data_IF_246805383213
#
_entry.id   IF_246805383213
#
_cell.length_a   1.000
_cell.length_b   1.000
_cell.length_c   1.000
_cell.angle_alpha   90.00
_cell.angle_beta   90.00
_cell.angle_gamma   90.00
#
_symmetry.space_group_name_H-M   'P 1'
#
loop_
_entity.id
_entity.type
_entity.pdbx_description
1 polymer ?
#
# COMPACT_ATOMS: atom_id res chain seq x y z
N UNK A 1 23.00 16.17 9.23
CA UNK A 1 22.05 16.55 8.89
C UNK A 1 21.78 16.75 7.04
N UNK A 2 23.00 17.56 6.53
CA UNK A 2 22.78 18.14 5.21
C UNK A 2 23.01 17.09 4.49
N UNK A 3 24.00 15.81 4.74
CA UNK A 3 24.49 15.37 3.60
C UNK A 3 23.64 14.05 3.26
N UNK A 4 23.00 13.28 4.35
CA UNK A 4 21.83 12.36 3.49
C UNK A 4 20.81 13.32 2.92
N UNK A 5 20.34 14.36 3.39
CA UNK A 5 18.94 14.65 2.43
C UNK A 5 19.98 15.05 1.11
N UNK A 6 20.95 15.88 0.87
CA UNK A 6 21.58 16.07 0.15
C UNK A 6 21.48 14.85 -1.38
N UNK A 7 21.98 13.75 -0.64
CA UNK A 7 21.88 12.30 -1.38
C UNK A 7 20.63 12.09 -1.62
N UNK A 8 19.44 11.94 -0.97
CA UNK A 8 18.39 11.73 -1.43
C UNK A 8 18.03 12.41 -2.83
N UNK A 9 18.23 14.18 -2.55
CA UNK A 9 17.58 14.51 -3.55
C UNK A 9 18.58 14.67 -4.71
N UNK A 10 19.89 14.19 -4.74
CA UNK A 10 20.93 13.56 -5.84
C UNK A 10 20.60 12.55 -6.61
N UNK A 11 19.96 11.72 -5.43
CA UNK A 11 19.43 10.25 -6.61
C UNK A 11 18.37 10.65 -7.11
N UNK A 12 17.21 11.36 -6.88
CA UNK A 12 15.88 11.66 -7.40
C UNK A 12 16.30 12.58 -8.73
N UNK A 13 17.45 13.55 -8.98
CA UNK A 13 17.72 14.35 -10.46
C UNK A 13 18.82 13.17 -10.83
N UNK A 14 19.27 12.36 -10.40
CA UNK A 14 20.00 11.34 -11.28
C UNK A 14 19.06 10.40 -11.55
N UNK A 15 17.82 10.02 -10.93
CA UNK A 15 17.01 9.02 -11.96
C UNK A 15 16.21 9.57 -12.73
N UNK A 16 15.90 11.28 -12.56
CA UNK A 16 15.18 11.91 -13.90
C UNK A 16 15.88 11.94 -14.77
N UNK A 17 17.16 12.49 -14.40
CA UNK A 17 18.18 12.73 -15.72
C UNK A 17 18.38 10.92 -16.85
N UNK A 18 18.45 10.06 -15.97
CA UNK A 18 18.76 8.79 -16.79
C UNK A 18 17.75 8.11 -17.27
N UNK A 19 16.03 8.85 -16.84
CA UNK A 19 15.17 8.29 -17.70
C UNK A 19 15.12 8.71 -19.16
N UNK A 20 16.29 9.78 -19.58
CA UNK A 20 16.47 10.55 -20.91
C UNK A 20 17.56 9.87 -21.82
N UNK A 21 18.22 8.73 -20.95
CA UNK A 21 19.36 8.16 -21.48
C UNK A 21 19.42 6.71 -21.47
N UNK A 22 20.54 6.29 -22.45
CA UNK A 22 20.47 4.79 -22.82
C UNK A 22 21.61 4.26 -21.34
N UNK A 23 21.07 3.74 -20.95
CA UNK A 23 21.66 3.54 -19.80
C UNK A 23 22.44 1.60 -19.89
N UNK A 24 23.70 1.43 -20.45
CA UNK A 24 23.89 -0.22 -19.93
C UNK A 24 24.56 -0.55 -18.43
N UNK A 25 24.75 -1.88 -18.82
CA UNK A 25 24.76 -2.51 -17.59
C UNK A 25 26.40 -2.17 -16.75
N UNK A 26 27.17 -1.25 -17.63
CA UNK A 26 28.68 -1.34 -17.51
C UNK A 26 28.38 0.28 -17.10
N UNK A 27 27.49 0.67 -16.94
CA UNK A 27 27.09 2.28 -16.54
C UNK A 27 27.40 3.73 -17.66
N UNK A 28 27.94 3.38 -18.65
CA UNK A 28 27.38 3.89 -20.07
C UNK A 28 26.64 4.28 -19.92
N UNK A 29 26.42 5.99 -20.01
CA UNK A 29 25.19 6.36 -20.47
C UNK A 29 25.62 7.24 -21.82
N UNK A 30 24.42 7.12 -22.66
CA UNK A 30 24.32 8.17 -23.88
C UNK A 30 22.98 8.75 -23.65
N UNK A 31 22.84 10.60 -23.98
CA UNK A 31 21.70 10.75 -24.28
C UNK A 31 20.77 10.42 -25.27
N UNK A 32 19.81 9.91 -24.82
CA UNK A 32 18.49 9.93 -26.11
C UNK A 32 17.27 9.72 -26.17
N UNK A 33 17.35 11.05 -25.27
CA UNK A 33 15.92 12.14 -25.37
C UNK A 33 14.73 11.57 -24.92
N UNK A 34 13.53 11.64 -25.75
CA UNK A 34 11.87 10.50 -24.97
C UNK A 34 12.17 9.37 -25.56
N UNK A 35 13.09 8.70 -26.29
CA UNK A 35 13.35 7.32 -26.94
C UNK A 35 12.74 6.27 -25.61
N UNK A 36 12.93 6.34 -24.53
CA UNK A 36 12.77 5.94 -23.43
C UNK A 36 10.90 5.69 -22.87
N UNK A 37 10.97 7.23 -22.94
CA UNK A 37 9.25 7.40 -22.72
C UNK A 37 8.54 6.86 -23.93
N UNK A 38 8.77 7.05 -25.57
CA UNK A 38 8.28 6.90 -26.39
C UNK A 38 7.99 5.15 -26.62
N UNK A 39 8.72 4.08 -26.20
CA UNK A 39 8.76 2.76 -25.81
C UNK A 39 8.28 2.38 -24.70
N UNK A 40 8.07 3.27 -23.59
CA UNK A 40 7.15 3.31 -22.43
C UNK A 40 5.97 2.81 -22.74
N UNK A 41 4.98 4.71 -23.64
CA UNK A 41 3.39 4.36 -23.47
C UNK A 41 3.52 3.75 -24.69
N UNK A 42 4.37 2.46 -25.60
CA UNK A 42 4.09 1.33 -26.49
C UNK A 42 4.07 0.34 -25.82
N UNK A 43 4.56 0.54 -24.37
CA UNK A 43 4.73 -1.02 -23.89
C UNK A 43 3.42 -1.46 -23.04
N UNK A 44 2.55 -2.67 -23.53
CA UNK A 44 1.56 -3.14 -22.77
C UNK A 44 1.93 -3.65 -21.60
N UNK A 45 2.96 -3.99 -21.45
CA UNK A 45 3.69 -4.75 -20.38
C UNK A 45 3.20 -3.36 -19.12
N UNK A 46 3.81 -2.58 -18.92
CA UNK A 46 3.46 -1.01 -18.39
C UNK A 46 2.45 -0.85 -17.87
N UNK A 47 1.46 -0.85 -18.88
CA UNK A 47 0.19 -0.27 -18.86
C UNK A 47 -0.74 -1.73 -17.73
N UNK A 48 -0.19 -3.18 -17.77
CA UNK A 48 -0.88 -3.93 -17.23
C UNK A 48 -0.21 -4.11 -15.85
N UNK A 49 1.08 -3.49 -15.50
CA UNK A 49 1.58 -3.72 -14.09
C UNK A 49 1.01 -2.32 -13.92
N UNK A 50 0.88 -0.93 -14.24
CA UNK A 50 0.20 0.03 -13.80
C UNK A 50 -1.38 -0.53 -13.50
N UNK A 51 -2.05 -0.88 -14.13
CA UNK A 51 -3.16 -1.83 -13.62
C UNK A 51 -3.37 -2.57 -12.50
N UNK A 52 -2.24 -3.23 -12.71
CA UNK A 52 -2.34 -4.19 -11.59
C UNK A 52 -2.27 -3.55 -9.89
N UNK A 53 -0.97 -2.85 -10.26
CA UNK A 53 -1.18 -1.56 -9.07
C UNK A 53 -1.70 -1.50 -8.45
N UNK A 54 -2.96 -0.60 -9.32
CA UNK A 54 -4.71 -0.10 -9.22
C UNK A 54 -5.57 -0.99 -8.73
N UNK A 55 -5.30 -2.41 -9.30
CA UNK A 55 -6.15 -3.27 -8.22
C UNK A 55 -5.69 -3.95 -7.14
N UNK A 56 -4.59 -4.33 -7.17
CA UNK A 56 -4.11 -3.84 -5.38
C UNK A 56 -4.21 -2.99 -4.22
N UNK A 57 -4.20 -1.66 -5.06
CA UNK A 57 -4.82 -0.44 -3.78
C UNK A 57 -5.69 -0.33 -3.67
N UNK A 58 -7.16 -0.80 -4.95
CA UNK A 58 -8.31 -0.56 -4.54
C UNK A 58 -8.96 -1.49 -3.55
N UNK A 59 -7.90 -2.36 -3.18
CA UNK A 59 -8.18 -3.46 -2.39
C UNK A 59 -8.05 -2.82 -1.14
N UNK A 60 -6.46 -3.01 -1.12
CA UNK A 60 -5.21 -2.77 0.00
C UNK A 60 -5.83 -1.27 0.84
N UNK A 61 -6.16 0.04 0.51
CA UNK A 61 -6.48 0.95 0.85
C UNK A 61 -7.61 0.82 1.63
N UNK A 62 -8.60 0.81 0.87
CA UNK A 62 -9.68 0.97 1.58
C UNK A 62 -10.65 -0.47 2.70
N UNK A 63 -9.86 -1.51 2.42
CA UNK A 63 -9.72 -2.60 3.39
C UNK A 63 -9.18 -2.15 4.65
N UNK A 64 -8.23 -1.80 4.34
CA UNK A 64 -6.79 -1.58 5.68
C UNK A 64 -7.43 -0.71 6.42
N UNK A 65 -7.69 0.78 5.64
CA UNK A 65 -8.53 1.47 6.66
C UNK A 65 -9.71 1.27 7.31
N UNK A 66 -10.66 0.56 6.94
CA UNK A 66 -12.28 0.34 7.52
C UNK A 66 -11.55 -0.30 8.16
N UNK A 67 -10.83 -1.89 8.44
CA UNK A 67 -10.67 -2.36 9.53
C UNK A 67 -9.78 -1.96 10.37
N UNK A 68 -8.58 -1.42 10.13
CA UNK A 68 -8.19 -0.32 11.47
C UNK A 68 -8.92 0.36 12.39
N UNK A 69 -9.82 1.30 11.17
CA UNK A 69 -10.60 2.39 12.37
C UNK A 69 -11.84 1.50 13.24
N UNK A 70 -12.21 0.50 12.89
CA UNK A 70 -13.33 -0.31 13.22
C UNK A 70 -12.43 -1.09 14.67
N UNK A 71 -11.45 -1.78 14.46
CA UNK A 71 -10.41 -2.12 15.33
C UNK A 71 -10.36 -0.83 16.47
N UNK A 72 -9.73 0.31 16.19
CA UNK A 72 -9.32 1.56 16.93
C UNK A 72 -10.16 2.00 17.67
N UNK A 73 -11.91 1.74 17.22
CA UNK A 73 -12.69 2.54 17.96
C UNK A 73 -13.03 0.99 19.36
N UNK A 74 -12.84 -0.10 18.56
CA UNK A 74 -12.84 -1.58 19.29
C UNK A 74 -11.75 -1.33 20.94
N UNK A 75 -10.60 -1.06 20.13
CA UNK A 75 -9.65 -0.95 20.99
C UNK A 75 -9.35 0.47 22.10
N UNK A 76 -10.46 1.51 21.92
CA UNK A 76 -10.16 3.27 22.62
C UNK A 76 -10.98 2.80 23.67
N UNK A 77 -12.06 1.16 23.87
CA UNK A 77 -13.14 1.49 25.01
C UNK A 77 -11.94 0.83 26.28
N UNK A 78 -12.73 1.15 27.36
CA UNK A 78 -11.89 0.62 28.48
C UNK A 78 -11.82 -1.17 28.39
N UNK A 79 -10.67 -1.97 28.21
CA UNK A 79 -10.65 -3.26 28.40
C UNK A 79 -9.63 -3.93 28.91
N UNK A 80 -9.80 -5.05 29.32
CA UNK A 80 -8.66 -5.78 29.66
C UNK A 80 -7.90 -6.47 29.20
N UNK A 81 -6.46 -6.79 28.69
CA UNK A 81 -5.48 -6.76 27.78
C UNK A 81 -5.62 -5.80 26.39
N UNK A 82 -5.92 -4.79 26.70
CA UNK A 82 -5.70 -4.05 25.50
C UNK A 82 -4.66 -3.65 25.18
N UNK A 83 -3.24 -3.66 25.68
CA UNK A 83 -1.87 -3.53 24.99
C UNK A 83 -1.45 -4.91 24.60
N UNK A 84 -2.23 -5.73 25.09
CA UNK A 84 -1.56 -7.41 24.45
C UNK A 84 -2.56 -7.68 23.18
N UNK A 85 -4.05 -7.00 22.71
CA UNK A 85 -4.16 -6.98 21.44
C UNK A 85 -3.93 -6.03 20.69
N UNK A 86 -3.18 -5.11 20.65
CA UNK A 86 -2.23 -3.97 20.04
C UNK A 86 -1.47 -4.68 19.91
N UNK A 87 -0.50 -5.14 20.66
CA UNK A 87 0.94 -5.79 20.36
C UNK A 87 0.29 -6.74 19.09
N UNK A 88 -0.45 -7.85 19.28
CA UNK A 88 -0.79 -8.98 18.25
C UNK A 88 -1.04 -8.16 17.29
N UNK A 89 -1.72 -7.15 16.80
CA UNK A 89 -2.32 -6.36 15.43
C UNK A 89 -1.08 -5.92 15.12
N UNK A 90 -0.46 -5.32 15.84
CA UNK A 90 0.78 -4.44 15.30
C UNK A 90 2.06 -5.72 15.02
N UNK A 91 1.88 -6.80 14.75
CA UNK A 91 3.11 -7.79 15.27
C UNK A 91 3.50 -8.06 13.38
N UNK A 92 2.44 -8.46 12.39
CA UNK A 92 2.80 -8.38 11.42
C UNK A 92 3.79 -7.45 10.57
N UNK A 93 3.41 -6.13 11.22
CA UNK A 93 4.20 -4.88 10.49
C UNK A 93 5.66 -4.71 10.92
N UNK A 94 6.17 -5.59 11.86
CA UNK A 94 7.44 -6.10 12.67
C UNK A 94 8.05 -6.54 11.84
N UNK A 95 7.53 -8.06 11.44
CA UNK A 95 8.00 -9.21 11.04
C UNK A 95 8.39 -8.76 9.94
N UNK A 96 9.30 -9.15 9.44
CA UNK A 96 10.20 -8.94 7.99
C UNK A 96 9.57 -9.38 6.92
N UNK A 97 9.29 -8.85 5.77
CA UNK A 97 8.34 -8.90 4.51
C UNK A 97 8.36 -10.83 3.86
N UNK A 98 9.60 -10.99 3.72
CA UNK A 98 10.23 -12.59 3.49
C UNK A 98 9.24 -13.56 4.31
N UNK A 99 9.07 -13.52 6.33
CA UNK A 99 9.35 -14.49 6.45
C UNK A 99 7.58 -14.38 6.74
N UNK A 100 6.87 -12.85 6.86
CA UNK A 100 5.39 -12.69 5.83
C UNK A 100 5.26 -13.78 4.75
N UNK A 101 5.63 -13.84 3.99
CA UNK A 101 5.46 -14.31 2.40
C UNK A 101 5.68 -15.49 2.63
N UNK A 102 6.69 -16.12 3.38
CA UNK A 102 6.65 -17.60 3.69
C UNK A 102 5.92 -18.54 4.28
N UNK A 103 4.87 -17.75 5.39
CA UNK A 103 3.56 -18.10 6.23
C UNK A 103 2.30 -18.44 5.20
N UNK A 104 2.44 -16.94 4.56
CA UNK A 104 1.41 -16.60 3.61
C UNK A 104 1.59 -17.94 2.50
N UNK A 105 2.60 -18.30 1.56
CA UNK A 105 2.58 -19.22 0.38
C UNK A 105 2.23 -20.65 0.93
N UNK A 106 2.85 -20.59 2.27
CA UNK A 106 1.96 -21.94 2.75
C UNK A 106 0.77 -22.12 3.69
N UNK A 107 0.22 -21.18 3.81
CA UNK A 107 -1.37 -20.62 3.88
C UNK A 107 -2.38 -20.89 2.69
N UNK A 108 -1.50 -20.65 1.51
CA UNK A 108 -2.11 -20.64 0.42
C UNK A 108 -1.80 -21.41 -0.59
N UNK A 109 -1.18 -22.75 0.04
CA UNK A 109 -0.49 -24.07 -0.80
C UNK A 109 -2.04 -24.29 -1.30
N UNK A 110 -2.04 -25.32 -2.63
CA UNK A 110 -3.20 -25.64 -3.23
C UNK A 110 -3.54 -26.88 -2.68
N UNK A 111 -2.40 -27.64 -2.19
CA UNK A 111 -2.18 -29.39 -1.66
C UNK A 111 -2.64 -29.51 0.09
N UNK A 112 -1.72 -28.68 0.92
CA UNK A 112 -1.65 -28.89 1.77
C UNK A 112 -1.66 -27.93 2.25
N UNK A 113 -1.97 -26.25 2.04
CA UNK A 113 -2.59 -25.12 2.71
C UNK A 113 -3.92 -25.43 3.98
N UNK A 114 -3.54 -24.16 5.07
CA UNK A 114 -4.33 -24.28 6.12
C UNK A 114 -5.61 -23.67 5.78
N UNK A 115 -5.43 -22.49 4.84
CA UNK A 115 -6.90 -22.03 4.54
C UNK A 115 -7.87 -22.95 3.57
N UNK A 116 -7.35 -23.99 2.27
CA UNK A 116 -7.69 -24.82 1.77
C UNK A 116 -8.05 -26.03 2.25
N UNK A 117 -7.34 -26.67 3.55
CA UNK A 117 -7.66 -27.52 4.69
C UNK A 117 -9.75 -26.85 5.47
N UNK A 118 -9.32 -26.04 5.82
CA UNK A 118 -10.68 -25.18 6.84
C UNK A 118 -11.79 -25.20 5.59
N UNK A 119 -11.26 -24.32 4.21
CA UNK A 119 -12.87 -24.33 3.32
C UNK A 119 -13.35 -25.75 2.84
N UNK A 120 -12.40 -26.67 2.87
CA UNK A 120 -12.54 -27.97 1.96
C UNK A 120 -12.76 -28.01 0.91
N UNK A 121 -11.78 -26.98 0.32
CA UNK A 121 -11.31 -26.69 -0.99
C UNK A 121 -10.00 -26.81 -1.66
N UNK A 122 -9.85 -26.67 -3.01
CA UNK A 122 -8.17 -26.84 -3.99
C UNK A 122 -8.31 -25.52 -4.66
N UNK A 123 -8.38 -24.26 -3.91
CA UNK A 123 -8.52 -23.17 -4.23
C UNK A 123 -6.58 -22.71 -5.01
N UNK A 124 -6.40 -22.64 -6.01
CA UNK A 124 -5.08 -22.20 -6.33
C UNK A 124 -5.03 -20.32 -5.99
N UNK A 125 -5.01 -20.13 -4.71
CA UNK A 125 -5.05 -18.58 -4.17
C UNK A 125 -3.72 -17.90 -4.92
N UNK A 126 -2.81 -18.34 -5.10
CA UNK A 126 -1.32 -18.11 -5.62
C UNK A 126 -1.15 -18.06 -7.38
N UNK A 127 -1.57 -19.00 -7.62
CA UNK A 127 -1.29 -19.42 -8.89
C UNK A 127 -2.28 -19.04 -9.98
N UNK A 128 -3.45 -19.32 -9.54
CA UNK A 128 -4.77 -18.49 -10.73
C UNK A 128 -4.81 -17.52 -10.97
N UNK A 129 -4.42 -16.75 -12.01
CA UNK A 129 -4.27 -15.41 -12.50
C UNK A 129 -5.42 -14.18 -12.42
N UNK A 130 -6.52 -15.23 -12.31
CA UNK A 130 -7.86 -14.70 -12.14
C UNK A 130 -7.88 -14.29 -10.49
N UNK A 131 -7.28 -14.39 -9.27
CA UNK A 131 -7.30 -14.28 -8.00
C UNK A 131 -6.14 -14.10 -7.43
N UNK A 132 -5.09 -14.33 -7.93
CA UNK A 132 -3.82 -14.23 -7.25
C UNK A 132 -3.86 -12.59 -6.84
N UNK A 133 -3.88 -11.90 -7.62
CA UNK A 133 -3.94 -10.13 -7.24
C UNK A 133 -4.64 -9.94 -5.93
N UNK A 134 -5.92 -10.71 -5.88
CA UNK A 134 -6.15 -10.41 -4.24
C UNK A 134 -5.79 -11.10 -3.33
N UNK A 135 -5.18 -12.37 -3.60
CA UNK A 135 -4.30 -13.37 -2.58
C UNK A 135 -3.41 -12.06 -2.13
N UNK A 136 -2.60 -11.51 -2.85
CA UNK A 136 -1.62 -10.57 -2.53
C UNK A 136 -1.79 -9.24 -1.72
N UNK A 137 -3.28 -8.96 -2.05
CA UNK A 137 -4.30 -7.96 -1.66
C UNK A 137 -4.61 -8.17 -0.18
N UNK A 138 -4.93 -9.30 0.10
CA UNK A 138 -4.95 -9.83 1.49
C UNK A 138 -3.87 -9.80 2.57
N UNK A 139 -2.73 -10.34 1.64
CA UNK A 139 -1.45 -10.42 2.81
C UNK A 139 -1.01 -9.03 2.89
N UNK A 140 -1.27 -7.64 1.85
CA UNK A 140 -1.02 -6.49 2.09
C UNK A 140 -2.10 -5.91 3.60
N UNK A 141 -3.47 -5.91 3.25
CA UNK A 141 -3.91 -5.15 4.15
C UNK A 141 -3.81 -6.41 5.43
N UNK A 142 -3.65 -7.45 5.45
CA UNK A 142 -3.69 -7.99 6.89
C UNK A 142 -2.28 -7.45 7.50
N UNK A 143 -1.14 -7.08 6.60
CA UNK A 143 -0.27 -6.37 7.00
C UNK A 143 -0.06 -5.01 7.56
N UNK A 144 -0.65 -4.44 7.23
CA UNK A 144 -1.16 -3.09 7.57
C UNK A 144 -1.38 -2.85 8.47
N UNK A 145 -2.73 -3.03 8.73
CA UNK A 145 -3.70 -3.10 9.69
C UNK A 145 -3.47 -2.30 11.18
N UNK A 146 -2.52 -2.84 11.51
CA UNK A 146 -1.83 -2.23 13.06
C UNK A 146 -1.13 -1.81 12.91
N UNK A 147 -0.43 -1.02 12.07
CA UNK A 147 0.02 0.05 11.93
C UNK A 147 -1.11 1.03 11.97
N UNK A 148 -2.35 1.53 10.85
CA UNK A 148 -3.11 2.23 10.42
C UNK A 148 -3.84 2.29 11.77
N UNK A 149 -4.60 1.08 12.28
CA UNK A 149 -5.27 0.87 13.58
C UNK A 149 -4.62 1.97 14.72
N UNK A 150 -3.59 2.06 15.11
CA UNK A 150 -2.28 2.37 15.94
C UNK A 150 -2.99 4.30 15.96
N UNK A 151 -2.73 4.57 14.20
CA UNK A 151 -2.69 5.69 14.00
C UNK A 151 -4.28 6.35 14.36
N UNK A 152 -4.89 5.83 14.08
CA UNK A 152 -6.53 5.99 14.47
C UNK A 152 -6.54 6.38 15.99
N UNK A 153 -5.95 4.94 16.68
CA UNK A 153 -6.43 5.15 17.95
C UNK A 153 -5.64 6.32 18.79
N UNK A 154 -4.41 7.03 18.15
CA UNK A 154 -4.09 8.24 18.65
C UNK A 154 -4.82 9.27 18.19
N UNK A 155 -5.55 9.67 16.70
CA UNK A 155 -6.46 10.74 16.87
C UNK A 155 -7.48 10.06 17.77
N UNK A 156 -8.11 9.36 17.70
CA UNK A 156 -9.40 9.19 18.57
C UNK A 156 -9.14 9.80 19.98
N UNK A 157 -7.83 9.64 20.61
CA UNK A 157 -7.59 9.95 22.11
C UNK A 157 -7.59 11.64 21.95
N UNK A 158 -7.16 12.25 20.69
CA UNK A 158 -7.40 13.80 20.62
C UNK A 158 -8.57 14.31 21.00
N UNK A 159 -9.59 13.78 20.54
CA UNK A 159 -11.24 14.04 20.66
C UNK A 159 -11.90 14.63 21.87
N UNK A 160 -11.61 15.37 22.48
CA UNK A 160 -12.51 15.79 23.84
C UNK A 160 -14.09 14.86 24.15
N UNK A 161 -13.99 14.63 25.77
CA UNK A 161 -14.75 13.83 26.32
C UNK A 161 -16.19 14.23 26.15
N UNK A 162 -16.37 15.77 26.59
CA UNK A 162 -17.15 16.26 26.62
C UNK A 162 -18.32 16.38 25.60
N UNK A 163 -17.78 15.89 24.01
CA UNK A 163 -18.89 15.76 22.81
C UNK A 163 -19.38 14.77 23.17
N UNK A 164 -18.65 13.32 23.82
CA UNK A 164 -19.43 12.22 23.79
C UNK A 164 -20.65 12.53 25.52
N UNK A 165 -20.22 13.16 26.07
CA UNK A 165 -20.81 13.46 27.47
C UNK A 165 -22.39 14.39 27.08
N UNK A 166 -22.22 15.59 25.81
CA UNK A 166 -23.16 15.86 25.65
C UNK A 166 -23.93 15.09 24.63
N UNK A 167 -23.37 14.00 23.98
CA UNK A 167 -24.37 13.15 23.06
C UNK A 167 -25.12 12.46 24.07
N UNK A 168 -24.55 11.85 25.32
CA UNK A 168 -24.94 10.84 25.82
C UNK A 168 -26.64 11.74 26.94
N UNK A 169 -26.09 12.77 26.85
CA UNK A 169 -27.12 13.73 27.57
C UNK A 169 -28.13 14.07 26.55
N UNK A 170 -28.09 14.03 25.52
CA UNK A 170 -29.22 14.19 24.16
C UNK A 170 -29.55 12.89 23.93
N UNK A 171 -29.51 11.63 24.55
CA UNK A 171 -30.03 10.46 24.05
C UNK A 171 -28.90 9.84 23.18
N UNK A 172 -28.29 10.47 22.53
CA UNK A 172 -27.25 10.12 21.09
C UNK A 172 -27.17 8.23 21.12
N UNK A 173 -27.35 7.25 20.22
CA UNK A 173 -26.62 5.85 20.54
C UNK A 173 -25.20 5.76 19.96
N UNK A 174 -24.71 5.53 20.20
CA UNK A 174 -22.50 4.92 20.11
C UNK A 174 -22.97 4.83 18.47
N UNK A 175 -23.68 4.70 17.67
CA UNK A 175 -23.24 4.86 16.18
C UNK A 175 -24.03 5.56 15.39
N UNK A 176 -24.64 6.66 16.05
CA UNK A 176 -25.15 7.74 15.79
C UNK A 176 -24.17 8.89 16.17
N UNK A 177 -23.32 8.79 17.93
CA UNK A 177 -22.16 9.92 18.14
C UNK A 177 -21.18 8.85 17.42
N UNK A 178 -20.85 7.72 16.59
CA UNK A 178 -19.74 7.94 15.53
C UNK A 178 -19.53 8.43 14.30
N UNK A 179 -20.85 8.57 13.86
CA UNK A 179 -20.91 9.32 12.33
C UNK A 179 -20.93 10.71 13.02
N UNK A 180 -22.11 11.06 13.54
CA UNK A 180 -21.59 12.28 13.90
C UNK A 180 -21.05 13.25 14.31
N UNK A 181 -19.99 13.01 15.24
CA UNK A 181 -19.37 12.82 16.65
C UNK A 181 -17.47 12.98 15.98
N UNK A 182 -17.89 11.22 15.92
CA UNK A 182 -15.98 10.57 15.92
C UNK A 182 -15.43 10.78 14.36
N UNK A 183 -16.19 10.38 13.42
CA UNK A 183 -15.60 10.11 12.30
C UNK A 183 -15.60 12.35 11.85
N UNK A 184 -16.25 12.71 11.97
CA UNK A 184 -15.97 14.14 11.50
C UNK A 184 -14.73 14.75 12.27
N UNK A 185 -14.82 14.20 13.59
CA UNK A 185 -13.54 14.92 14.42
C UNK A 185 -11.91 14.25 13.80
N UNK A 186 -12.18 12.80 13.60
CA UNK A 186 -11.19 12.53 13.03
C UNK A 186 -10.74 12.01 11.82
N UNK A 187 -11.76 13.16 10.96
CA UNK A 187 -11.14 13.04 9.60
C UNK A 187 -10.03 13.80 9.04
N UNK A 188 -9.21 14.83 9.67
CA UNK A 188 -7.63 14.57 9.68
C UNK A 188 -6.80 13.43 9.29
N UNK A 189 -6.97 12.67 10.48
CA UNK A 189 -6.11 11.44 10.82
C UNK A 189 -6.86 10.54 9.76
N UNK A 190 -8.18 10.28 9.55
CA UNK A 190 -8.41 9.48 8.41
C UNK A 190 -7.84 9.81 6.89
N UNK A 191 -7.94 11.27 6.80
CA UNK A 191 -7.19 11.85 5.61
C UNK A 191 -5.48 11.53 5.54
N UNK A 192 -5.23 11.74 6.45
CA UNK A 192 -3.63 11.38 6.81
C UNK A 192 -3.11 9.94 6.32
N UNK A 193 -3.85 8.93 6.92
CA UNK A 193 -4.05 7.32 6.37
C UNK A 193 -4.21 7.19 5.33
N UNK A 194 -5.47 7.69 5.19
CA UNK A 194 -5.56 7.86 3.34
C UNK A 194 -4.75 8.21 2.26
N UNK A 195 -3.78 9.18 2.38
CA UNK A 195 -2.86 9.92 1.55
C UNK A 195 -1.77 8.68 1.64
N UNK A 196 -1.18 8.25 3.02
CA UNK A 196 0.33 7.26 3.40
C UNK A 196 -0.17 6.07 2.43
N UNK A 197 -1.44 5.40 2.53
CA UNK A 197 -2.10 4.37 2.37
C UNK A 197 -2.17 4.15 1.28
N UNK A 198 -2.28 5.22 0.23
CA UNK A 198 -2.61 5.25 -1.38
C UNK A 198 -1.19 5.59 -1.72
N UNK A 199 0.04 6.10 -1.24
CA UNK A 199 1.69 6.02 -1.71
C UNK A 199 1.80 4.57 -1.70
N UNK A 200 1.75 4.45 -0.24
CA UNK A 200 2.60 2.96 -0.14
C UNK A 200 2.23 1.80 -1.28
N UNK A 201 0.43 1.52 -1.40
CA UNK A 201 0.22 0.92 -1.79
C UNK A 201 0.10 1.24 -3.67
N UNK A 202 0.41 2.08 -4.22
CA UNK A 202 1.07 1.94 -5.20
C UNK A 202 2.66 2.12 -5.57
N UNK A 203 3.41 1.60 -4.15
CA UNK A 203 4.90 1.39 -4.32
C UNK A 203 4.85 -0.22 -3.85
N UNK A 204 3.93 -0.86 -3.83
CA UNK A 204 3.96 -2.12 -3.44
C UNK A 204 4.80 -3.12 -4.20
N UNK A 205 5.95 -3.69 -3.46
CA UNK A 205 6.85 -4.76 -4.35
C UNK A 205 7.06 -5.70 -3.58
N UNK A 206 7.46 -5.90 -2.09
CA UNK A 206 8.38 -6.88 -1.35
C UNK A 206 7.29 -7.98 -1.32
N UNK A 207 5.83 -7.65 -1.15
CA UNK A 207 4.94 -8.71 -1.35
C UNK A 207 4.57 -9.05 -2.69
N UNK A 208 4.88 -8.95 -4.10
CA UNK A 208 4.39 -9.55 -4.78
C UNK A 208 5.73 -9.88 -5.28
N UNK A 209 7.32 -9.39 -4.85
CA UNK A 209 8.79 -10.04 -5.19
C UNK A 209 8.63 -11.49 -4.37
N UNK A 210 8.48 -11.48 -3.17
CA UNK A 210 8.46 -12.45 -1.95
C UNK A 210 7.60 -13.70 -2.20
N UNK A 211 6.41 -13.41 -2.89
CA UNK A 211 5.33 -14.41 -2.80
C UNK A 211 5.40 -14.73 -4.13
N UNK A 212 5.24 -13.99 -5.00
CA UNK A 212 4.78 -14.63 -6.67
C UNK A 212 6.62 -15.03 -7.20
N UNK A 213 6.72 -16.47 -7.02
CA UNK A 213 8.17 -16.66 -7.90
C UNK A 213 8.21 -16.64 -9.91
N UNK A 214 8.90 -16.07 -10.28
CA UNK A 214 9.30 -15.75 -11.46
C UNK A 214 8.42 -16.69 -12.73
N UNK A 215 8.67 -17.68 -12.12
CA UNK A 215 7.69 -19.00 -13.07
C UNK A 215 6.69 -18.89 -12.71
N UNK A 216 5.67 -17.98 -11.99
CA UNK A 216 4.25 -18.46 -11.78
C UNK A 216 3.34 -18.00 -12.94
N UNK A 217 2.96 -18.50 -13.15
CA UNK A 217 1.64 -18.09 -14.09
C UNK A 217 0.78 -17.31 -14.35
N UNK A 218 0.56 -16.61 -12.71
CA UNK A 218 -0.19 -15.13 -12.45
C UNK A 218 0.75 -14.29 -12.55
N UNK A 219 1.85 -14.09 -12.26
CA UNK A 219 2.67 -13.45 -12.25
C UNK A 219 2.15 -11.98 -12.75
N UNK A 220 2.20 -12.20 -14.14
CA UNK A 220 1.94 -11.18 -15.16
C UNK A 220 0.70 -10.41 -14.92
N UNK A 221 -0.26 -11.31 -14.47
CA UNK A 221 -1.38 -10.13 -13.75
C UNK A 221 -1.28 -10.07 -12.18
N UNK A 222 -0.17 -9.99 -11.52
CA UNK A 222 0.03 -9.75 -10.19
C UNK A 222 1.11 -8.78 -9.92
N UNK A 223 2.01 -8.59 -10.65
CA UNK A 223 3.38 -7.81 -10.69
C UNK A 223 2.85 -6.45 -11.05
N UNK A 224 3.69 -5.39 -10.00
CA UNK A 224 3.05 -4.20 -9.57
C UNK A 224 4.43 -3.14 -10.77
N UNK A 225 3.95 -2.20 -11.17
CA UNK A 225 4.96 -0.98 -12.05
C UNK A 225 6.38 -1.02 -11.23
N UNK A 226 6.16 -1.21 -9.47
CA UNK A 226 8.08 -1.12 -9.09
C UNK A 226 8.68 -2.59 -9.65
N UNK A 227 8.00 -3.54 -9.37
CA UNK A 227 8.25 -4.75 -9.67
C UNK A 227 8.78 -5.25 -11.33
N UNK A 228 8.13 -4.39 -12.33
CA UNK A 228 8.29 -4.43 -13.41
C UNK A 228 9.84 -3.08 -13.66
N UNK A 229 9.45 -2.36 -13.07
CA UNK A 229 10.74 -1.03 -12.45
C UNK A 229 11.98 -1.91 -12.60
N UNK A 230 11.97 -2.85 -11.36
CA UNK A 230 13.37 -3.87 -10.46
C UNK A 230 13.54 -4.75 -12.04
N UNK A 231 13.00 -5.53 -12.71
CA UNK A 231 13.16 -6.34 -13.93
C UNK A 231 13.68 -5.51 -14.66
N UNK A 232 13.38 -4.23 -15.14
CA UNK A 232 14.13 -3.25 -16.00
C UNK A 232 15.45 -3.38 -15.74
N UNK A 233 15.23 -2.58 -14.46
CA UNK A 233 16.73 -1.71 -13.88
C UNK A 233 18.01 -2.91 -13.35
N UNK A 234 17.62 -4.23 -12.76
CA UNK A 234 18.56 -4.94 -12.42
C UNK A 234 18.60 -6.28 -12.73
N UNK A 235 17.76 -6.92 -13.26
CA UNK A 235 17.47 -7.90 -13.93
C UNK A 235 18.02 -7.91 -15.48
N UNK A 236 17.58 -7.16 -16.45
CA UNK A 236 17.60 -6.86 -17.70
C UNK A 236 18.70 -5.31 -17.97
N UNK A 237 19.57 -4.89 -16.79
CA UNK A 237 20.36 -3.97 -16.74
C UNK A 237 20.21 -2.60 -17.75
N UNK A 238 18.84 -2.45 -18.25
CA UNK A 238 18.36 -1.11 -18.91
C UNK A 238 17.64 -0.08 -17.91
N UNK A 239 18.60 0.66 -17.28
CA UNK A 239 18.74 1.75 -16.51
C UNK A 239 17.47 2.68 -16.94
N UNK A 240 18.12 2.80 -17.89
CA UNK A 240 17.26 3.91 -18.56
C UNK A 240 15.85 3.90 -18.77
N UNK A 241 15.87 2.91 -19.63
CA UNK A 241 14.09 2.54 -19.28
C UNK A 241 13.15 2.36 -18.10
N UNK A 242 14.04 1.35 -17.21
CA UNK A 242 13.61 1.16 -15.76
C UNK A 242 13.59 2.39 -14.92
N UNK A 243 14.22 3.72 -15.32
CA UNK A 243 13.97 5.01 -14.75
C UNK A 243 13.13 5.87 -15.57
N UNK A 244 12.90 5.52 -16.45
CA UNK A 244 11.34 6.51 -17.15
C UNK A 244 10.11 5.21 -16.62
N UNK A 245 9.91 4.38 -16.14
CA UNK A 245 8.93 3.85 -15.76
C UNK A 245 8.46 4.23 -14.19
N UNK A 246 10.04 4.93 -13.55
CA UNK A 246 9.99 4.95 -12.02
C UNK A 246 9.11 6.73 -12.21
N UNK A 247 9.72 7.39 -12.84
CA UNK A 247 9.27 8.93 -13.73
C UNK A 247 7.93 8.59 -13.60
N UNK A 248 7.51 7.72 -14.27
CA UNK A 248 5.74 7.63 -14.57
C UNK A 248 4.74 7.58 -13.45
N UNK A 249 5.22 6.19 -12.21
CA UNK A 249 5.12 6.13 -11.40
C UNK A 249 5.05 7.29 -10.15
N UNK A 250 6.14 8.19 -10.20
CA UNK A 250 6.03 9.30 -9.41
C UNK A 250 5.46 10.54 -10.01
N UNK A 251 4.43 10.51 -11.34
CA UNK A 251 3.90 11.90 -12.01
C UNK A 251 2.41 11.09 -11.68
N UNK A 252 2.32 9.69 -11.68
CA UNK A 252 1.00 9.18 -11.31
C UNK A 252 0.64 9.21 -9.64
N UNK A 253 1.24 9.14 -8.48
CA UNK A 253 1.07 9.47 -7.23
C UNK A 253 1.35 11.11 -7.06
N UNK A 254 2.17 11.82 -7.88
CA UNK A 254 1.82 13.46 -7.56
C UNK A 254 0.13 13.49 -8.04
N UNK A 255 -0.39 13.20 -9.07
CA UNK A 255 -1.51 13.26 -9.48
C UNK A 255 -2.46 13.31 -8.55
N UNK A 256 -2.51 11.95 -8.14
CA UNK A 256 -3.73 11.21 -7.28
C UNK A 256 -3.30 11.80 -5.76
N UNK A 257 -2.03 12.45 -4.87
CA UNK A 257 -2.08 13.09 -4.27
C UNK A 257 -2.56 14.59 -3.79
N UNK A 258 -2.40 15.43 -5.59
CA UNK A 258 -3.26 16.77 -5.27
C UNK A 258 -4.17 16.30 -5.59
N UNK A 259 -5.21 15.28 -5.67
CA UNK A 259 -6.24 14.65 -6.21
C UNK A 259 -7.17 14.96 -4.78
N UNK A 260 -6.05 14.20 -3.96
CA UNK A 260 -6.91 13.98 -2.78
C UNK A 260 -6.62 15.23 -1.59
N UNK A 261 -5.56 16.07 -2.51
CA UNK A 261 -5.54 17.28 -1.13
C UNK A 261 -6.24 18.73 -1.89
N UNK A 262 -6.92 18.43 -2.96
CA UNK A 262 -8.25 19.11 -3.40
C UNK A 262 -9.22 18.66 -2.40
N UNK A 263 -9.88 17.17 -2.84
CA UNK A 263 -10.84 16.67 -2.29
C UNK A 263 -11.10 17.14 -0.87
N UNK A 264 -9.59 16.77 0.29
CA UNK A 264 -9.85 17.08 1.38
C UNK A 264 -10.71 18.62 1.97
N UNK A 265 -10.55 19.37 1.11
CA UNK A 265 -11.37 20.54 1.20
C UNK A 265 -12.90 20.57 2.16
N UNK A 266 -13.77 19.47 1.35
CA UNK A 266 -14.85 19.33 1.28
C UNK A 266 -15.12 18.33 2.65
N UNK A 267 -14.25 17.48 3.46
CA UNK A 267 -14.91 16.74 4.28
C UNK A 267 -14.25 16.68 5.08
N UNK A 268 -12.80 17.12 5.03
CA UNK A 268 -11.70 17.07 7.02
C UNK A 268 -12.28 18.20 7.58
N UNK A 269 -12.40 18.42 8.90
CA UNK A 269 -12.64 19.00 9.33
C UNK A 269 -11.46 19.45 10.39
N UNK A 270 -10.71 20.56 9.96
CA UNK A 270 -9.57 20.96 10.89
C UNK A 270 -10.26 21.76 12.56
N UNK A 271 -9.78 21.28 13.84
CA UNK A 271 -10.51 22.02 14.73
C UNK A 271 -9.48 23.44 15.30
#
# INVERSE_FOLDING_TARGET
>A
VSSAASDVYKRQVQTIYQSFCKVGSFGDSSFAGFANYKKMFADPEVWQSLLNTFKYAIIEVPFSIAIALILAVFLNRKMHGRTIYRAIFFLPMVVAPAAVAMVWRWLYNSQFGLLNHILGTKIEWISNPKIAWISVAIIGVWSIIGYNMVLFLAGLQEIPKDYYEAADIDGASGVRAFFKITLPLLSPTVFFVLVTRVIGALQVFDLVYMVMDISNPALKKTESIVYLFYQYSFQNGNKGYGSAIVVLLLAVIMVLTVFQMIGQKKWVHYN
#
